data_IF_260440631164
#
_entry.id   IF_260440631164
#
_cell.length_a   1.000
_cell.length_b   1.000
_cell.length_c   1.000
_cell.angle_alpha   90.00
_cell.angle_beta   90.00
_cell.angle_gamma   90.00
#
_symmetry.space_group_name_H-M   'P 1'
#
loop_
_entity.id
_entity.type
_entity.pdbx_description
1 polymer ?
#
# COMPACT_ATOMS: atom_id res chain seq x y z
N UNK A 1 23.91 -1.14 31.85
CA UNK A 1 22.62 0.07 30.92
C UNK A 1 22.95 0.40 30.29
N UNK A 2 23.07 -0.75 28.69
CA UNK A 2 22.95 -0.58 27.67
C UNK A 2 22.20 0.04 26.60
N UNK A 3 21.97 1.38 26.52
CA UNK A 3 20.73 2.28 25.39
C UNK A 3 21.07 1.10 24.50
N UNK A 4 19.80 0.39 24.23
CA UNK A 4 19.49 0.25 22.58
C UNK A 4 19.02 1.05 21.67
N UNK A 5 20.81 1.70 21.52
CA UNK A 5 20.28 2.00 20.47
C UNK A 5 19.69 2.10 19.31
N UNK A 6 18.11 2.28 19.03
CA UNK A 6 17.18 2.09 17.55
C UNK A 6 18.07 2.25 16.42
N UNK A 7 18.38 1.37 15.42
CA UNK A 7 19.31 1.89 14.36
C UNK A 7 18.22 2.58 13.59
N UNK A 8 18.92 3.58 12.73
CA UNK A 8 18.08 4.54 12.11
C UNK A 8 17.29 3.68 10.97
N UNK A 9 16.35 3.92 10.60
CA UNK A 9 15.72 3.28 8.90
C UNK A 9 16.21 3.65 8.00
N UNK A 10 16.44 3.01 6.95
CA UNK A 10 17.22 3.33 5.84
C UNK A 10 16.35 4.26 5.08
N UNK A 11 16.46 5.27 4.49
CA UNK A 11 16.02 6.34 3.67
C UNK A 11 14.77 6.05 2.86
N UNK A 12 15.03 4.70 2.22
CA UNK A 12 13.81 4.71 1.38
C UNK A 12 12.28 3.81 1.99
N UNK A 13 13.30 3.19 3.29
CA UNK A 13 11.66 2.62 4.61
C UNK A 13 11.09 3.67 5.04
N UNK A 14 11.72 4.77 5.72
CA UNK A 14 11.53 5.97 6.43
C UNK A 14 10.55 6.72 5.49
N UNK A 15 10.70 6.93 4.35
CA UNK A 15 9.97 7.19 3.01
C UNK A 15 8.64 7.05 2.86
N UNK A 16 8.43 5.25 2.99
CA UNK A 16 7.70 4.71 2.84
C UNK A 16 6.99 4.04 4.24
N UNK A 17 7.18 4.09 5.31
CA UNK A 17 6.63 4.25 6.35
C UNK A 17 6.00 5.69 7.46
N UNK A 18 6.07 6.49 6.39
CA UNK A 18 6.28 7.96 7.24
C UNK A 18 5.36 8.31 7.95
N UNK A 19 3.80 7.61 8.04
CA UNK A 19 2.67 7.60 8.47
C UNK A 19 1.78 9.01 8.27
N UNK A 20 2.09 9.69 7.55
CA UNK A 20 1.56 11.14 7.31
C UNK A 20 1.05 10.75 5.86
N UNK A 21 -0.10 11.55 5.61
CA UNK A 21 -0.97 11.78 4.22
C UNK A 21 0.25 11.89 3.05
N UNK A 22 0.08 10.74 1.58
CA UNK A 22 0.82 10.74 0.69
C UNK A 22 0.26 12.34 -0.04
N UNK A 23 1.46 13.11 0.34
CA UNK A 23 1.36 14.10 -0.85
C UNK A 23 2.00 14.14 -2.08
N UNK A 24 1.64 14.87 -3.33
CA UNK A 24 2.49 14.53 -4.61
C UNK A 24 3.96 14.76 -4.46
N UNK A 25 4.01 15.40 -3.22
CA UNK A 25 5.46 15.42 -3.24
C UNK A 25 6.47 14.36 -2.25
N UNK A 26 5.41 13.60 -1.79
CA UNK A 26 5.74 12.84 -0.91
C UNK A 26 5.88 11.13 -2.00
N UNK A 27 5.08 11.10 -2.84
CA UNK A 27 4.50 9.96 -3.74
C UNK A 27 6.04 10.27 -4.84
N UNK A 28 6.30 11.52 -5.51
CA UNK A 28 7.28 11.24 -5.99
C UNK A 28 8.77 10.88 -5.40
N UNK A 29 8.84 11.43 -4.34
CA UNK A 29 9.98 11.25 -3.12
C UNK A 29 10.21 9.63 -3.11
N UNK A 30 8.76 8.75 -2.96
CA UNK A 30 8.65 7.46 -2.89
C UNK A 30 8.97 6.86 -4.38
N UNK A 31 8.78 7.33 -5.34
CA UNK A 31 8.50 6.92 -6.88
C UNK A 31 10.58 6.92 -7.04
N UNK A 32 10.74 7.97 -6.69
CA UNK A 32 12.27 8.50 -6.49
C UNK A 32 13.38 6.88 -6.30
N UNK A 33 12.49 6.23 -5.34
CA UNK A 33 13.67 5.15 -4.12
C UNK A 33 13.13 3.73 -4.60
N UNK A 34 11.89 3.78 -5.36
CA UNK A 34 11.87 1.85 -6.50
C UNK A 34 13.31 1.76 -7.40
N UNK A 35 13.61 1.07 -6.98
CA UNK A 35 14.05 0.41 -8.05
C UNK A 35 13.41 0.18 -9.24
N UNK A 36 14.64 -0.55 -10.37
CA UNK A 36 13.96 -0.13 -12.27
C UNK A 36 12.71 -1.94 -11.94
N UNK A 37 13.31 -3.06 -11.17
CA UNK A 37 12.76 -3.82 -11.43
C UNK A 37 12.07 -4.12 -9.69
N UNK A 38 10.72 -3.08 -9.70
CA UNK A 38 10.13 -2.61 -8.50
C UNK A 38 9.41 -3.51 -8.90
N UNK A 39 8.72 -4.55 -7.47
CA UNK A 39 7.50 -5.20 -8.15
C UNK A 39 6.64 -5.48 -6.06
N UNK A 40 5.11 -5.05 -6.15
CA UNK A 40 4.56 -5.58 -5.31
C UNK A 40 3.82 -6.07 -5.45
N UNK A 41 3.61 -7.34 -4.30
CA UNK A 41 2.37 -8.18 -4.33
C UNK A 41 1.43 -8.56 -2.95
N UNK A 42 0.78 -9.04 -2.85
CA UNK A 42 -0.15 -9.72 -1.95
C UNK A 42 0.41 -10.79 -1.43
N UNK A 43 0.47 -11.32 -0.36
CA UNK A 43 1.41 -12.84 -0.19
C UNK A 43 0.52 -13.03 1.49
N UNK A 44 0.46 -14.96 1.75
CA UNK A 44 0.10 -15.55 2.73
C UNK A 44 -1.10 -15.94 1.92
N UNK A 45 -1.59 -16.55 3.36
CA UNK A 45 -3.27 -17.58 3.30
C UNK A 45 -4.03 -16.66 2.85
N UNK A 46 -4.44 -15.52 4.18
CA UNK A 46 -5.59 -14.71 3.46
C UNK A 46 -5.47 -13.50 2.10
N UNK A 47 -4.66 -13.93 1.35
CA UNK A 47 -4.87 -13.62 0.20
C UNK A 47 -6.61 -13.60 -0.32
N UNK A 48 -7.11 -12.64 -0.83
CA UNK A 48 -8.06 -12.67 -1.42
C UNK A 48 -8.37 -12.75 -3.18
N UNK A 49 -9.33 -13.84 -3.13
CA UNK A 49 -9.03 -13.90 -4.44
C UNK A 49 -9.17 -12.58 -5.79
N UNK A 50 -9.49 -11.44 -5.47
CA UNK A 50 -9.08 -10.44 -6.72
C UNK A 50 -8.03 -10.07 -6.24
N UNK A 51 -7.02 -9.94 -5.23
CA UNK A 51 -6.15 -9.58 -5.01
C UNK A 51 -5.06 -11.31 -5.95
N UNK A 52 -5.19 -12.21 -6.33
CA UNK A 52 -4.37 -12.91 -6.90
C UNK A 52 -4.82 -13.20 -8.15
N UNK A 53 -3.39 -13.06 -9.18
CA UNK A 53 -1.65 -13.21 -8.87
C UNK A 53 -1.68 -11.73 -8.90
N UNK A 54 -2.40 -10.88 -8.59
CA UNK A 54 -1.61 -9.00 -8.91
C UNK A 54 -0.15 -8.95 -8.54
N UNK A 55 0.13 -8.39 -9.34
CA UNK A 55 1.40 -7.65 -9.10
C UNK A 55 1.45 -6.13 -9.84
N UNK A 56 2.27 -5.39 -9.16
CA UNK A 56 2.19 -4.08 -9.32
C UNK A 56 3.55 -3.35 -9.26
N UNK A 57 4.17 -4.05 -10.68
CA UNK A 57 5.28 -3.37 -11.21
C UNK A 57 5.56 -2.00 -10.84
N UNK A 58 7.07 -1.73 -11.41
CA UNK A 58 7.19 -0.09 -11.29
C UNK A 58 6.26 0.55 -12.61
N UNK A 59 6.04 0.00 -13.38
CA UNK A 59 5.07 0.89 -14.23
C UNK A 59 3.50 1.15 -13.98
N UNK A 60 3.01 -0.18 -13.07
CA UNK A 60 1.35 0.61 -12.94
C UNK A 60 1.70 0.90 -11.43
N UNK A 61 2.38 0.98 -10.24
CA UNK A 61 2.13 0.82 -9.07
C UNK A 61 2.04 2.67 -8.87
N UNK A 62 2.64 3.43 -9.19
CA UNK A 62 2.58 5.10 -9.37
C UNK A 62 1.38 4.66 -9.62
N UNK A 63 0.84 4.58 -10.55
CA UNK A 63 -0.51 5.00 -11.68
C UNK A 63 -1.84 4.10 -10.47
N UNK A 64 -1.64 3.19 -9.82
CA UNK A 64 -2.32 2.67 -8.38
C UNK A 64 -2.61 3.52 -7.28
N UNK A 65 -1.35 4.48 -7.38
CA UNK A 65 -0.83 5.14 -6.14
C UNK A 65 -1.68 6.12 -6.47
N UNK A 66 -1.45 6.97 -7.60
CA UNK A 66 -2.03 8.21 -8.19
C UNK A 66 -3.94 8.39 -7.73
N UNK A 67 -4.68 7.06 -7.99
CA UNK A 67 -6.09 7.11 -8.67
C UNK A 67 -6.27 6.52 -7.14
N UNK A 68 -5.95 5.91 -5.88
CA UNK A 68 -6.25 6.31 -4.74
C UNK A 68 -6.55 7.59 -4.29
N UNK A 69 -4.90 8.36 -4.24
CA UNK A 69 -4.95 9.67 -4.05
C UNK A 69 -6.22 10.67 -4.84
N UNK A 70 -6.15 10.72 -5.72
CA UNK A 70 -7.29 11.29 -6.85
C UNK A 70 -8.91 11.38 -5.66
N UNK A 71 -9.23 9.70 -5.20
CA UNK A 71 -10.56 9.77 -4.43
C UNK A 71 -10.55 10.38 -3.24
N UNK A 72 -9.06 9.69 -2.29
CA UNK A 72 -8.68 9.73 -1.29
C UNK A 72 -7.36 10.94 -0.50
N UNK A 73 -8.10 12.43 -0.78
CA UNK A 73 -6.59 13.10 -0.70
C UNK A 73 -5.51 12.64 0.16
N UNK A 74 -6.53 12.23 1.30
CA UNK A 74 -5.62 11.96 2.64
C UNK A 74 -5.40 10.81 3.06
N UNK A 75 -5.41 10.01 2.27
CA UNK A 75 -4.64 9.07 1.68
C UNK A 75 -3.42 8.30 2.37
N UNK A 76 -3.55 7.74 4.11
CA UNK A 76 -2.27 7.82 5.02
C UNK A 76 -1.67 5.90 4.98
N UNK A 77 -0.76 5.76 5.06
CA UNK A 77 -0.12 4.58 5.35
C UNK A 77 0.26 4.63 6.36
N UNK A 78 0.04 4.08 7.33
CA UNK A 78 0.22 4.38 9.10
C UNK A 78 0.83 3.35 9.62
N UNK A 79 2.38 3.27 9.94
CA UNK A 79 2.44 1.54 10.77
C UNK A 79 1.41 1.92 11.96
N UNK A 80 1.75 0.78 12.90
CA UNK A 80 0.30 0.51 13.72
C UNK A 80 1.37 0.50 14.80
N UNK A 81 2.61 -0.03 15.00
CA UNK A 81 4.17 -0.42 15.31
C UNK A 81 5.40 0.27 14.83
N UNK A 82 6.63 0.37 15.51
CA UNK A 82 7.53 0.34 14.71
C UNK A 82 7.81 -0.31 13.64
N UNK A 83 8.62 -0.07 13.12
CA UNK A 83 8.70 -0.89 11.62
C UNK A 83 10.37 -1.47 12.22
N UNK A 84 10.38 -2.37 12.51
CA UNK A 84 11.52 -3.62 12.38
C UNK A 84 11.87 -4.41 11.26
N UNK A 85 13.72 -4.48 11.21
CA UNK A 85 14.15 -5.34 10.53
C UNK A 85 13.45 -7.00 10.36
N UNK A 86 13.29 -8.05 8.99
CA UNK A 86 13.61 -9.41 9.89
C UNK A 86 14.46 -10.11 9.71
N UNK A 87 14.86 -11.50 9.78
CA UNK A 87 15.37 -12.14 9.74
C UNK A 87 15.87 -12.40 7.86
N UNK A 88 14.97 -12.10 7.39
CA UNK A 88 14.60 -12.93 5.55
C UNK A 88 15.55 -11.37 5.01
N UNK A 89 15.89 -10.24 5.88
CA UNK A 89 16.35 -9.00 5.62
C UNK A 89 15.28 -7.70 5.06
N UNK A 90 14.55 -8.15 5.48
CA UNK A 90 12.84 -7.12 5.24
C UNK A 90 12.64 -6.41 5.87
N UNK A 91 12.39 -4.60 5.63
CA UNK A 91 11.70 -4.02 7.09
C UNK A 91 10.02 -4.06 6.91
N UNK A 92 9.77 -4.30 8.40
CA UNK A 92 8.13 -4.62 8.07
C UNK A 92 7.77 -3.81 9.15
N UNK A 93 6.26 -3.52 8.80
CA UNK A 93 5.38 -2.79 10.23
C UNK A 93 3.83 -3.67 9.42
N UNK A 94 3.01 -3.70 10.84
CA UNK A 94 1.82 -3.58 10.59
C UNK A 94 1.18 -2.43 10.70
N UNK A 95 0.37 -2.06 9.04
CA UNK A 95 0.06 -1.11 8.46
C UNK A 95 -1.12 -0.78 8.51
N UNK A 96 -1.79 0.27 8.74
CA UNK A 96 -2.95 0.76 8.75
C UNK A 96 -3.64 1.69 7.48
N UNK A 97 -3.71 1.08 6.14
CA UNK A 97 -4.30 2.30 5.35
C UNK A 97 -5.56 2.58 5.24
N UNK A 98 -5.58 4.07 5.22
CA UNK A 98 -6.79 4.76 5.55
C UNK A 98 -7.14 6.09 4.79
N UNK A 99 -7.85 6.68 4.13
CA UNK A 99 -8.47 7.99 3.53
C UNK A 99 -9.83 8.30 3.22
N UNK A 100 -10.16 9.69 2.89
CA UNK A 100 -11.98 9.71 3.42
C UNK A 100 -12.08 10.26 1.65
N UNK A 101 -13.30 9.43 1.25
CA UNK A 101 -13.65 9.71 -0.01
C UNK A 101 -14.19 11.03 -0.51
N UNK A 102 -13.48 11.59 -0.30
CA UNK A 102 -13.90 13.55 -0.28
C UNK A 102 -13.32 13.91 -1.70
N UNK A 103 -12.31 13.45 -2.25
CA UNK A 103 -12.08 13.78 -4.19
C UNK A 103 -12.79 12.80 -5.26
N UNK A 104 -11.86 12.53 -6.22
CA UNK A 104 -13.09 12.21 -7.47
C UNK A 104 -13.63 10.95 -7.22
N UNK A 105 -14.88 10.51 -7.74
CA UNK A 105 -15.51 8.88 -7.62
C UNK A 105 -14.27 7.91 -8.10
N UNK A 106 -14.88 6.91 -6.87
CA UNK A 106 -13.80 5.85 -7.46
C UNK A 106 -13.84 4.70 -8.28
N UNK A 107 -12.89 3.93 -8.80
CA UNK A 107 -12.94 2.87 -9.32
C UNK A 107 -11.60 2.03 -8.97
N UNK A 108 -10.83 1.09 -8.90
CA UNK A 108 -9.67 0.45 -8.93
C UNK A 108 -9.58 0.00 -10.44
N UNK A 109 -10.32 -0.12 -11.21
CA UNK A 109 -10.18 -0.65 -12.69
C UNK A 109 -10.97 -0.14 -13.46
N UNK A 110 -11.09 0.34 -14.37
CA UNK A 110 -11.52 1.16 -16.11
C UNK A 110 -12.75 0.75 -15.75
N UNK A 111 -13.06 -0.76 -15.77
CA UNK A 111 -14.18 -1.61 -16.49
C UNK A 111 -15.30 -1.64 -15.37
N UNK A 112 -15.26 -0.76 -13.89
CA UNK A 112 -15.74 -0.73 -12.94
C UNK A 112 -16.26 0.71 -13.25
N UNK A 113 -17.76 0.33 -12.25
CA UNK A 113 -18.64 1.32 -12.36
C UNK A 113 -17.58 2.53 -11.21
N UNK A 114 -17.97 3.64 -11.49
CA UNK A 114 -17.22 4.64 -10.69
C UNK A 114 -18.26 4.84 -9.15
N UNK A 115 -17.71 4.73 -7.85
CA UNK A 115 -18.74 4.88 -6.94
C UNK A 115 -18.40 6.60 -6.77
N UNK A 116 -19.19 7.12 -6.75
CA UNK A 116 -19.53 8.46 -6.35
C UNK A 116 -18.72 8.78 -4.88
N UNK A 117 -18.28 10.34 -4.73
CA UNK A 117 -17.82 10.45 -3.48
C UNK A 117 -18.91 10.45 -2.23
N UNK A 118 -18.57 9.87 -1.36
CA UNK A 118 -19.32 9.44 -0.55
C UNK A 118 -19.27 10.09 0.80
N UNK A 119 -18.19 10.89 0.72
CA UNK A 119 -17.67 11.44 2.83
C UNK A 119 -17.44 10.48 3.67
N UNK A 120 -17.18 8.75 2.82
CA UNK A 120 -17.06 8.13 3.86
C UNK A 120 -15.33 8.08 4.26
N UNK A 121 -14.76 7.76 5.19
CA UNK A 121 -14.05 7.20 5.98
C UNK A 121 -14.08 5.62 5.71
N UNK A 122 -12.43 5.09 4.73
CA UNK A 122 -12.44 4.07 4.37
C UNK A 122 -10.81 3.45 5.01
N UNK A 123 -11.03 2.57 5.60
CA UNK A 123 -9.68 1.97 6.10
C UNK A 123 -10.11 0.53 5.99
N UNK A 124 -8.89 -0.11 5.83
CA UNK A 124 -8.18 -1.39 5.40
C UNK A 124 -7.20 -1.97 6.56
N UNK A 125 -6.92 -2.93 6.58
CA UNK A 125 -5.68 -3.54 7.41
C UNK A 125 -6.28 -3.87 9.51
N UNK A 126 -5.29 -3.57 9.78
CA UNK A 126 -3.96 -4.04 9.26
C UNK A 126 -3.38 -4.99 8.78
N UNK A 127 -2.75 -4.79 8.01
CA UNK A 127 -1.44 -5.95 6.82
C UNK A 127 -0.13 -5.41 7.23
N UNK A 128 0.80 -6.78 6.97
CA UNK A 128 1.96 -6.92 7.22
C UNK A 128 2.30 -6.06 6.17
N UNK A 129 3.11 -5.17 5.71
CA UNK A 129 3.88 -4.38 4.57
C UNK A 129 5.32 -4.86 5.01
N UNK A 130 6.16 -5.73 4.67
CA UNK A 130 7.24 -5.61 4.59
C UNK A 130 8.22 -4.99 3.04
N UNK A 131 9.15 -4.23 3.53
CA UNK A 131 10.11 -4.26 2.35
C UNK A 131 11.74 -4.94 2.00
N UNK A 132 11.67 -4.70 1.01
CA UNK A 132 12.84 -5.55 0.65
C UNK A 132 13.82 -4.39 -0.09
N UNK A 133 14.90 -4.19 0.15
CA UNK A 133 15.71 -3.03 -0.42
C UNK A 133 16.60 -3.85 -1.43
N UNK A 134 17.02 -3.47 -2.18
CA UNK A 134 18.10 -3.73 -3.10
C UNK A 134 19.46 -3.78 -2.64
N UNK A 135 20.57 -4.54 -2.99
CA UNK A 135 22.10 -4.94 -1.74
C UNK A 135 22.35 -3.77 -1.69
N UNK A 136 22.34 -2.59 -2.25
CA UNK A 136 22.97 -1.28 -1.84
C UNK A 136 22.33 -0.25 -0.72
N UNK A 137 21.25 -1.16 -0.45
CA UNK A 137 20.03 -0.26 0.61
C UNK A 137 19.22 0.81 0.30
N UNK A 138 19.62 1.30 -1.22
CA UNK A 138 19.39 2.42 -1.77
C UNK A 138 17.65 2.67 -2.47
N UNK A 139 17.19 1.85 -2.77
CA UNK A 139 15.71 1.30 -3.50
C UNK A 139 15.12 0.59 -2.88
N UNK A 140 13.97 0.34 -2.62
CA UNK A 140 13.13 -0.81 -2.38
C UNK A 140 12.88 -1.86 -3.68
N UNK A 141 13.56 -2.79 -3.77
CA UNK A 141 13.37 -3.93 -5.13
C UNK A 141 11.70 -4.41 -4.94
N UNK A 142 11.22 -4.93 -4.01
CA UNK A 142 9.64 -5.55 -3.52
C UNK A 142 8.99 -4.92 -2.20
N UNK A 143 7.83 -4.94 -2.62
CA UNK A 143 6.94 -4.83 -1.24
C UNK A 143 5.98 -5.98 -1.29
N UNK A 144 6.28 -6.79 -0.31
CA UNK A 144 5.09 -8.03 0.30
C UNK A 144 3.77 -6.97 1.18
N UNK A 145 2.81 -7.46 1.04
CA UNK A 145 1.73 -7.27 1.99
C UNK A 145 1.02 -8.62 2.06
N UNK A 146 0.65 -8.68 3.43
CA UNK A 146 0.20 -9.61 3.70
C UNK A 146 -0.86 -9.75 4.70
N UNK A 147 -2.23 -9.97 4.65
CA UNK A 147 -3.35 -9.74 5.26
C UNK A 147 -3.62 -10.68 6.37
N UNK A 148 -3.86 -10.12 7.54
CA UNK A 148 -3.79 -10.80 8.94
C UNK A 148 -4.89 -11.64 8.98
N UNK A 149 -6.21 -11.39 8.47
CA UNK A 149 -7.13 -12.79 8.89
C UNK A 149 -7.90 -13.01 7.91
N UNK A 150 -8.72 -13.80 7.93
CA UNK A 150 -9.78 -14.71 6.46
C UNK A 150 -10.43 -13.41 6.20
N UNK A 151 -10.99 -13.40 4.80
CA UNK A 151 -12.22 -11.89 4.36
C UNK A 151 -11.60 -10.56 4.48
N UNK A 152 -10.05 -10.28 4.63
CA UNK A 152 -9.64 -9.01 4.44
C UNK A 152 -9.90 -8.28 3.49
N UNK A 153 -9.82 -7.20 3.79
CA UNK A 153 -9.99 -6.02 2.24
C UNK A 153 -8.98 -5.42 2.44
N UNK A 154 -8.18 -5.58 1.19
CA UNK A 154 -6.56 -5.66 0.82
C UNK A 154 -6.38 -4.42 -1.33
N UNK A 155 -5.69 -3.01 -0.55
CA UNK A 155 -5.25 -2.94 -1.64
C UNK A 155 -6.46 -1.73 -2.11
N UNK A 156 -6.68 -1.15 -3.68
CA UNK A 156 -7.08 -0.67 -3.99
C UNK A 156 -8.86 -1.48 -4.29
N UNK A 157 -8.84 -2.42 -4.53
CA UNK A 157 -10.03 -2.97 -4.68
C UNK A 157 -10.65 -3.30 -3.25
N UNK A 158 -10.20 -3.25 -2.10
CA UNK A 158 -10.58 -3.40 -0.67
C UNK A 158 -10.96 -2.33 -1.01
N UNK A 159 -10.65 -0.78 -0.84
CA UNK A 159 -11.01 0.47 -0.79
C UNK A 159 -12.40 0.54 -1.60
N UNK A 160 -12.23 -0.45 -2.98
CA UNK A 160 -13.80 -0.16 -3.49
C UNK A 160 -14.87 -1.05 -3.08
N UNK A 161 -14.79 -1.89 -2.35
CA UNK A 161 -15.81 -3.12 -1.57
C UNK A 161 -16.21 -2.33 -0.19
N UNK A 162 -15.29 -1.61 0.61
CA UNK A 162 -15.66 -0.81 1.56
C UNK A 162 -16.52 0.58 1.09
N UNK A 163 -16.67 1.25 -0.29
CA UNK A 163 -17.64 1.99 -0.68
C UNK A 163 -18.62 1.57 -1.00
N UNK A 164 -18.93 0.01 -1.20
CA UNK A 164 -20.24 -0.59 -1.58
C UNK A 164 -20.11 -1.06 -2.86
N UNK A 165 -18.86 -1.45 -3.51
CA UNK A 165 -18.70 -1.53 -4.05
C UNK A 165 -18.63 -2.99 -4.49
N UNK A 166 -18.73 -3.38 -6.42
CA UNK A 166 -18.97 -4.98 -6.86
C UNK A 166 -17.89 -5.27 -7.65
N UNK A 167 -16.66 -6.18 -7.32
CA UNK A 167 -15.63 -6.68 -8.21
C UNK A 167 -16.01 -7.46 -8.82
N UNK A 168 -16.42 -6.86 -10.44
CA UNK A 168 -17.34 -7.50 -11.39
C UNK A 168 -15.90 -7.59 -12.90
N UNK A 169 -16.03 -9.16 -12.91
CA UNK A 169 -15.53 -9.37 -14.01
C UNK A 169 -15.28 -8.40 -15.11
N UNK A 170 -13.91 -8.18 -16.04
CA UNK A 170 -14.32 -7.17 -17.36
C UNK A 170 -15.25 -8.27 -18.56
N UNK A 171 -15.99 -7.03 -19.24
CA UNK A 171 -17.35 -7.36 -20.13
C UNK A 171 -16.11 -8.49 -21.24
N UNK A 172 -16.79 -9.61 -21.43
CA UNK A 172 -16.10 -10.26 -22.39
C UNK A 172 -15.87 -9.33 -23.85
#
# INVERSE_FOLDING_TARGET
>A
MGCMQSVPLPDPVAKFFHGKPMTPELQASLEAVLSDDFELRFVGEFVPEYAKPVVLDRSKFPGALKNLQASFPNLTFAPTKSVKQKANGSWAALTLVSGDHTGEPFAPMPHLEKIPTSQKNVKIGPEEFALFLTEDGTKINKVEITPQHEGAEVGPPGFYRKLGGELKPPPK
#
